data_IF_132910491033
#
_entry.id   IF_132910491033
#
_cell.length_a   1.000
_cell.length_b   1.000
_cell.length_c   1.000
_cell.angle_alpha   90.00
_cell.angle_beta   90.00
_cell.angle_gamma   90.00
#
_symmetry.space_group_name_H-M   'P 1'
#
loop_
_entity.id
_entity.type
_entity.pdbx_description
1 polymer ?
#
# COMPACT_ATOMS: atom_id res chain seq x y z
N UNK A 1 30.24 9.20 -38.85
CA UNK A 1 29.02 8.92 -37.93
C UNK A 1 28.62 10.15 -37.79
N UNK A 2 27.01 10.10 -37.86
CA UNK A 2 26.25 11.27 -38.07
C UNK A 2 25.42 11.57 -36.73
N UNK A 3 25.92 12.92 -36.44
CA UNK A 3 25.58 12.98 -34.93
C UNK A 3 24.21 13.33 -34.87
N UNK A 4 23.50 12.93 -33.70
CA UNK A 4 22.11 12.69 -33.55
C UNK A 4 21.18 14.35 -33.71
N UNK A 5 20.34 14.64 -34.49
CA UNK A 5 19.92 16.01 -33.90
C UNK A 5 19.72 16.19 -32.79
N UNK A 6 19.43 17.60 -32.28
CA UNK A 6 19.25 18.11 -31.08
C UNK A 6 17.73 18.08 -30.72
N UNK A 7 17.37 17.56 -28.99
CA UNK A 7 16.17 17.13 -28.86
C UNK A 7 15.63 18.20 -29.25
N UNK A 8 15.30 18.90 -29.44
CA UNK A 8 14.39 20.55 -29.64
C UNK A 8 13.93 19.90 -30.90
N UNK A 9 14.46 19.17 -32.06
CA UNK A 9 14.38 19.29 -33.12
C UNK A 9 13.77 18.08 -33.57
N UNK A 10 13.47 17.11 -32.36
CA UNK A 10 12.73 15.87 -32.28
C UNK A 10 11.46 16.16 -32.33
N UNK A 11 9.93 15.32 -32.95
CA UNK A 11 8.93 15.61 -32.63
C UNK A 11 8.50 15.89 -31.23
N UNK A 12 7.37 16.28 -30.92
CA UNK A 12 7.00 16.57 -29.11
C UNK A 12 6.63 14.95 -28.79
N UNK A 13 6.11 14.06 -28.86
CA UNK A 13 5.95 12.57 -29.09
C UNK A 13 7.21 12.03 -28.49
N UNK A 14 8.29 11.99 -29.88
CA UNK A 14 9.51 11.59 -29.67
C UNK A 14 10.28 12.37 -28.28
N UNK A 15 10.05 13.99 -28.00
CA UNK A 15 10.93 14.64 -26.74
C UNK A 15 10.05 13.56 -25.38
N UNK A 16 8.57 13.60 -25.52
CA UNK A 16 7.90 13.35 -24.34
C UNK A 16 9.04 11.29 -24.04
N UNK A 17 8.80 10.64 -24.97
CA UNK A 17 9.80 9.68 -24.55
C UNK A 17 10.61 9.50 -23.95
N UNK A 18 11.49 10.35 -24.97
CA UNK A 18 13.26 10.30 -24.42
C UNK A 18 13.04 11.23 -22.78
N UNK A 19 11.91 11.92 -22.75
CA UNK A 19 12.29 12.02 -21.09
C UNK A 19 11.61 11.10 -20.39
N UNK A 20 10.88 10.26 -20.74
CA UNK A 20 10.48 9.25 -19.86
C UNK A 20 11.44 8.28 -19.64
N UNK A 21 12.43 8.22 -20.87
CA UNK A 21 13.42 7.03 -21.02
C UNK A 21 14.26 7.84 -20.07
N UNK A 22 14.61 9.08 -19.78
CA UNK A 22 15.68 9.59 -19.14
C UNK A 22 15.37 9.62 -17.21
N UNK A 23 13.86 9.64 -17.58
CA UNK A 23 13.43 9.95 -16.15
C UNK A 23 13.13 8.49 -15.11
N UNK A 24 12.45 7.48 -16.12
CA UNK A 24 12.25 5.93 -15.50
C UNK A 24 13.42 5.28 -15.71
N UNK A 25 14.30 4.84 -17.00
CA UNK A 25 15.41 4.21 -17.26
C UNK A 25 16.30 4.53 -16.66
N UNK A 26 16.77 5.90 -16.46
CA UNK A 26 17.91 6.50 -16.12
C UNK A 26 19.25 6.67 -17.07
N UNK A 27 18.15 6.48 -18.17
CA UNK A 27 19.30 6.51 -19.46
C UNK A 27 19.74 8.20 -19.74
N UNK A 28 20.58 8.51 -20.27
CA UNK A 28 21.21 10.11 -20.29
C UNK A 28 21.01 10.35 -22.13
N UNK A 29 20.34 11.18 -22.73
CA UNK A 29 20.52 11.53 -24.00
C UNK A 29 21.36 12.94 -24.04
N UNK A 30 22.84 12.39 -24.08
CA UNK A 30 23.15 12.33 -25.73
C UNK A 30 24.25 10.58 -25.55
N UNK A 31 24.26 10.06 -24.80
CA UNK A 31 25.08 8.54 -24.48
C UNK A 31 24.43 7.46 -24.95
N UNK A 32 23.59 7.95 -26.22
CA UNK A 32 22.75 6.43 -27.16
C UNK A 32 24.07 6.10 -28.02
N UNK A 33 24.84 5.18 -27.50
CA UNK A 33 25.75 5.00 -28.73
C UNK A 33 25.19 4.59 -30.56
N UNK A 34 25.54 5.15 -31.32
CA UNK A 34 25.19 4.54 -32.56
C UNK A 34 24.29 2.99 -32.84
N UNK A 35 24.87 2.54 -32.02
CA UNK A 35 24.72 0.73 -32.38
C UNK A 35 23.38 0.35 -31.01
N UNK A 36 22.90 1.28 -30.32
CA UNK A 36 22.08 1.46 -29.45
C UNK A 36 20.62 1.57 -30.40
N UNK A 37 20.43 2.34 -31.89
CA UNK A 37 19.73 2.28 -33.31
C UNK A 37 19.93 0.86 -33.80
N UNK A 38 19.82 -0.07 -32.89
CA UNK A 38 19.65 -1.44 -33.49
C UNK A 38 17.82 -1.74 -33.88
N UNK A 39 17.56 -1.39 -34.71
CA UNK A 39 16.25 -1.30 -34.76
C UNK A 39 15.03 -0.74 -33.95
N UNK A 40 15.07 0.19 -33.72
CA UNK A 40 13.04 0.80 -33.68
C UNK A 40 12.43 -0.52 -34.43
N UNK A 41 11.48 -1.02 -33.97
CA UNK A 41 10.82 -1.96 -34.50
C UNK A 41 9.99 -1.08 -35.50
N UNK A 42 9.92 -1.13 -36.86
CA UNK A 42 9.00 -0.42 -38.05
C UNK A 42 7.58 -0.44 -37.18
N UNK A 43 6.49 0.82 -37.41
CA UNK A 43 5.49 0.39 -36.49
C UNK A 43 4.45 -0.84 -36.38
N UNK A 44 4.01 -1.23 -37.26
CA UNK A 44 3.54 -2.93 -37.46
C UNK A 44 3.85 -3.67 -36.40
N UNK A 45 5.46 -3.50 -36.65
CA UNK A 45 6.24 -4.44 -35.81
C UNK A 45 6.35 -4.58 -34.45
N UNK A 46 6.09 -2.43 -33.92
CA UNK A 46 6.08 -2.04 -32.45
C UNK A 46 5.29 -2.70 -32.29
N UNK A 47 3.59 -2.29 -33.15
CA UNK A 47 2.50 -2.59 -32.32
C UNK A 47 2.62 -4.24 -32.14
N UNK A 48 2.75 -5.21 -33.25
CA UNK A 48 2.83 -6.60 -32.63
C UNK A 48 3.29 -7.49 -31.68
N UNK A 49 4.94 -6.55 -31.07
CA UNK A 49 5.87 -6.54 -29.84
C UNK A 49 4.76 -5.98 -28.85
N UNK A 50 3.93 -4.48 -28.84
CA UNK A 50 3.30 -4.07 -28.15
C UNK A 50 1.83 -4.97 -27.75
N UNK A 51 1.70 -5.83 -28.67
CA UNK A 51 0.36 -7.01 -28.72
C UNK A 51 0.71 -8.31 -27.72
N UNK A 52 2.07 -8.23 -27.25
CA UNK A 52 2.41 -9.50 -26.74
C UNK A 52 1.77 -9.78 -25.51
N UNK A 53 0.77 -10.93 -25.09
CA UNK A 53 -0.02 -11.12 -24.09
C UNK A 53 1.00 -10.43 -22.57
N UNK A 54 1.93 -10.95 -22.33
CA UNK A 54 2.57 -10.30 -21.27
C UNK A 54 3.27 -8.59 -21.44
N UNK A 55 3.27 -8.39 -22.27
CA UNK A 55 3.85 -6.96 -22.66
C UNK A 55 2.41 -5.87 -22.49
N UNK A 56 1.40 -6.28 -23.06
CA UNK A 56 -0.17 -6.06 -22.71
C UNK A 56 -0.48 -6.20 -21.24
N UNK A 57 -0.34 -7.09 -20.66
CA UNK A 57 -0.36 -7.29 -19.21
C UNK A 57 0.31 -6.37 -18.32
N UNK A 58 2.43 -6.00 -18.58
CA UNK A 58 2.49 -4.65 -17.79
C UNK A 58 2.13 -3.37 -18.34
N UNK A 59 1.44 -3.20 -19.91
CA UNK A 59 0.59 -2.04 -20.31
C UNK A 59 -0.20 -1.69 -19.61
N UNK A 60 -1.51 -2.66 -19.41
CA UNK A 60 -2.61 -2.97 -18.94
C UNK A 60 -3.10 -2.85 -17.72
N UNK A 61 -2.27 -3.60 -16.60
CA UNK A 61 -2.45 -3.86 -15.38
C UNK A 61 -2.19 -3.06 -14.66
N UNK A 62 -0.70 -2.82 -14.80
CA UNK A 62 -0.08 -1.23 -14.14
C UNK A 62 -0.52 -0.07 -14.61
N UNK A 63 -1.00 0.32 -15.48
CA UNK A 63 -1.94 1.48 -16.33
C UNK A 63 -0.80 2.54 -16.87
N UNK A 64 0.51 1.72 -17.26
CA UNK A 64 1.76 2.18 -17.99
C UNK A 64 1.68 2.69 -19.01
N UNK A 65 1.03 2.27 -19.74
CA UNK A 65 0.97 2.84 -21.56
C UNK A 65 -0.36 4.08 -22.22
N UNK A 66 -1.29 4.45 -21.22
CA UNK A 66 -2.20 4.93 -21.53
C UNK A 66 -2.47 6.40 -20.99
N UNK A 67 -2.06 6.21 -19.73
CA UNK A 67 -2.86 7.48 -18.87
C UNK A 67 -4.47 7.10 -18.93
N UNK A 68 -4.93 6.11 -19.35
CA UNK A 68 -6.46 5.69 -19.08
C UNK A 68 -6.28 4.82 -17.93
N UNK A 69 -7.61 4.87 -17.19
CA UNK A 69 -7.99 4.20 -16.05
C UNK A 69 -7.88 2.79 -16.90
N UNK A 70 -6.92 1.69 -16.03
CA UNK A 70 -7.29 0.31 -16.20
C UNK A 70 -8.56 -0.30 -16.64
N UNK A 71 -8.86 -1.20 -17.99
CA UNK A 71 -10.10 -1.34 -17.99
C UNK A 71 -10.83 -2.04 -16.95
N UNK A 72 -11.64 -1.98 -15.88
CA UNK A 72 -12.09 -2.27 -14.75
C UNK A 72 -12.90 -3.57 -15.34
N UNK A 73 -11.80 -4.47 -15.17
CA UNK A 73 -13.05 -6.03 -15.62
C UNK A 73 -14.12 -5.53 -14.50
N UNK A 74 -15.39 -5.94 -14.36
CA UNK A 74 -16.32 -5.49 -13.47
C UNK A 74 -15.83 -6.66 -12.67
N UNK A 75 -15.60 -6.32 -10.90
CA UNK A 75 -15.29 -6.65 -9.71
C UNK A 75 -16.13 -8.03 -9.84
N UNK A 76 -15.97 -9.23 -9.41
CA UNK A 76 -16.33 -10.19 -8.78
C UNK A 76 -16.63 -9.74 -7.26
N UNK A 77 -17.65 -9.65 -6.63
CA UNK A 77 -17.84 -9.77 -5.15
C UNK A 77 -17.28 -10.37 -4.41
N UNK A 78 -16.60 -10.17 -3.16
CA UNK A 78 -15.42 -10.93 -2.29
C UNK A 78 -17.17 -11.40 -1.67
N UNK A 79 -17.22 -12.48 -1.77
CA UNK A 79 -18.55 -13.01 -0.63
C UNK A 79 -17.98 -14.30 0.28
N UNK A 80 -16.65 -14.71 -0.01
CA UNK A 80 -15.76 -15.07 0.84
C UNK A 80 -14.44 -15.07 1.61
N UNK A 81 -14.42 -14.23 2.60
CA UNK A 81 -13.32 -13.52 3.26
C UNK A 81 -12.45 -14.59 3.97
N UNK A 82 -11.15 -14.54 4.15
CA UNK A 82 -10.42 -15.67 4.43
C UNK A 82 -9.53 -14.90 6.10
N UNK A 83 -10.74 -15.89 7.00
CA UNK A 83 -10.51 -15.35 8.72
C UNK A 83 -9.08 -15.98 9.24
N UNK A 84 -8.11 -15.05 9.97
CA UNK A 84 -6.89 -15.20 10.20
C UNK A 84 -7.01 -15.23 11.40
N UNK A 85 -6.71 -15.74 12.61
CA UNK A 85 -6.26 -15.75 13.91
C UNK A 85 -4.59 -16.00 14.25
N UNK A 86 -4.22 -14.61 14.41
CA UNK A 86 -2.58 -14.75 14.70
C UNK A 86 -2.27 -15.00 16.26
N UNK A 87 -1.73 -15.77 17.00
CA UNK A 87 -1.16 -16.52 18.32
C UNK A 87 0.19 -15.58 18.39
N UNK A 88 0.77 -14.96 17.51
CA UNK A 88 1.88 -14.49 17.90
C UNK A 88 2.38 -12.88 18.05
N UNK A 89 3.08 -12.91 18.86
CA UNK A 89 3.47 -11.39 19.09
C UNK A 89 4.49 -10.57 18.02
N UNK A 90 4.83 -11.31 16.97
CA UNK A 90 5.58 -10.60 16.09
C UNK A 90 4.84 -11.45 14.39
N UNK A 91 3.50 -11.71 14.27
CA UNK A 91 3.58 -12.15 12.95
C UNK A 91 3.38 -11.56 11.94
N UNK A 92 3.98 -12.38 10.74
CA UNK A 92 4.04 -11.45 9.37
C UNK A 92 2.71 -12.03 7.97
N UNK A 93 2.19 -11.27 7.56
CA UNK A 93 1.52 -11.96 6.40
C UNK A 93 1.65 -10.66 4.93
N UNK A 94 1.57 -11.40 3.93
CA UNK A 94 2.20 -11.95 3.01
C UNK A 94 0.54 -11.30 2.03
N UNK A 95 0.11 -10.56 0.95
CA UNK A 95 -0.65 -10.33 -0.20
C UNK A 95 -0.24 -10.03 -1.64
N UNK A 96 -0.54 -11.42 -2.05
CA UNK A 96 -0.48 -10.84 -3.18
C UNK A 96 -1.40 -9.80 -3.95
N UNK A 97 -0.68 -8.65 -4.55
CA UNK A 97 -1.43 -7.52 -5.01
C UNK A 97 -2.17 -7.76 -6.17
N UNK A 98 -2.28 -8.95 -7.07
CA UNK A 98 -2.79 -9.40 -8.26
C UNK A 98 -4.25 -9.88 -7.96
N UNK A 99 -4.64 -10.10 -6.59
CA UNK A 99 -5.61 -10.83 -5.90
C UNK A 99 -6.57 -10.02 -5.47
N UNK A 100 -7.86 -9.76 -5.85
CA UNK A 100 -8.96 -9.28 -5.22
C UNK A 100 -9.46 -9.81 -4.15
N UNK A 101 -8.95 -9.97 -2.68
CA UNK A 101 -9.59 -10.69 -1.55
C UNK A 101 -9.30 -9.78 -0.47
N UNK A 102 -10.01 -9.99 0.53
CA UNK A 102 -10.31 -9.54 2.50
C UNK A 102 -9.37 -10.73 2.99
N UNK A 103 -9.34 -10.49 3.99
CA UNK A 103 -8.81 -10.80 5.16
C UNK A 103 -8.54 -9.98 6.50
N UNK A 104 -9.54 -11.01 6.84
CA UNK A 104 -10.32 -10.82 8.20
C UNK A 104 -9.29 -11.38 9.28
N UNK A 105 -8.58 -10.60 10.22
CA UNK A 105 -7.45 -10.41 11.05
C UNK A 105 -7.69 -10.60 12.58
N UNK A 106 -7.78 -11.27 13.34
CA UNK A 106 -7.64 -11.13 14.86
C UNK A 106 -6.70 -11.57 15.73
N UNK A 107 -6.17 -10.74 16.37
CA UNK A 107 -4.76 -10.66 17.08
C UNK A 107 -4.75 -11.88 18.26
N UNK A 108 -4.07 -11.91 19.15
CA UNK A 108 -4.04 -11.95 20.72
C UNK A 108 -4.27 -10.81 21.24
N UNK A 109 -4.64 -10.79 22.69
CA UNK A 109 -5.07 -9.54 23.28
C UNK A 109 -3.77 -8.77 23.48
N UNK A 110 -3.83 -7.05 22.97
CA UNK A 110 -2.80 -6.38 23.15
C UNK A 110 -2.76 -5.06 23.90
N UNK A 111 -2.41 -4.53 24.43
CA UNK A 111 -2.52 -3.00 24.95
C UNK A 111 -1.59 -1.56 23.22
N UNK A 112 -1.18 -2.51 22.15
CA UNK A 112 -0.71 -2.00 21.33
C UNK A 112 -0.66 -2.58 20.16
N UNK A 113 -0.06 -1.53 18.88
CA UNK A 113 0.26 -2.49 17.60
C UNK A 113 1.43 -1.80 16.78
N UNK A 114 2.80 -2.36 16.95
CA UNK A 114 3.32 -1.60 15.91
C UNK A 114 2.82 -2.02 14.32
N UNK A 115 2.33 -1.29 13.29
CA UNK A 115 2.39 -2.21 12.61
C UNK A 115 3.09 -1.71 11.40
N UNK A 116 3.35 -2.56 10.53
CA UNK A 116 4.36 -2.19 9.58
C UNK A 116 4.18 -2.68 7.43
N UNK A 117 3.32 -1.61 7.23
CA UNK A 117 3.12 -2.03 5.62
C UNK A 117 4.43 -1.77 4.91
N UNK A 118 4.84 -2.79 3.68
CA UNK A 118 5.46 -2.70 2.94
C UNK A 118 5.33 -3.12 1.69
N UNK A 119 5.29 -2.27 0.51
CA UNK A 119 5.15 -2.52 -0.97
C UNK A 119 6.49 -3.44 -1.63
N UNK A 120 6.53 -4.41 -2.60
CA UNK A 120 7.71 -4.87 -3.16
C UNK A 120 6.96 -5.56 -4.68
N UNK A 121 7.28 -5.12 -5.42
CA UNK A 121 7.08 -5.71 -7.08
C UNK A 121 8.64 -6.81 -7.17
N UNK A 122 7.69 -8.10 -7.78
CA UNK A 122 9.14 -9.06 -8.25
C UNK A 122 9.19 -8.43 -9.68
N UNK A 123 10.78 -8.19 -10.50
CA UNK A 123 10.57 -7.51 -11.52
C UNK A 123 10.60 -8.55 -12.85
N UNK A 124 10.76 -10.28 -12.26
CA UNK A 124 10.71 -11.15 -13.20
C UNK A 124 9.20 -11.17 -13.52
N UNK A 125 8.33 -11.66 -12.74
CA UNK A 125 6.78 -12.21 -12.67
C UNK A 125 5.87 -10.80 -12.83
N UNK A 126 6.37 -9.18 -12.50
CA UNK A 126 5.92 -8.02 -12.31
C UNK A 126 4.97 -8.30 -11.43
N UNK A 127 5.03 -8.84 -10.92
CA UNK A 127 3.57 -8.96 -9.80
C UNK A 127 4.37 -8.15 -8.46
N UNK A 128 2.93 -7.93 -7.34
CA UNK A 128 3.08 -6.58 -6.65
C UNK A 128 2.91 -7.67 -5.45
N UNK A 129 3.63 -7.30 -4.13
CA UNK A 129 3.29 -8.30 -3.03
C UNK A 129 3.37 -7.41 -1.65
N UNK A 130 2.41 -7.24 -1.08
CA UNK A 130 2.69 -6.51 0.60
C UNK A 130 2.64 -7.56 1.65
N UNK A 131 3.85 -6.50 2.61
CA UNK A 131 4.20 -7.62 3.49
C UNK A 131 3.27 -6.24 4.41
N UNK A 132 2.88 -7.20 5.12
CA UNK A 132 2.00 -6.57 6.58
C UNK A 132 3.01 -7.31 7.91
N UNK A 133 3.99 -6.29 8.69
CA UNK A 133 4.34 -6.67 9.65
C UNK A 133 3.42 -6.61 10.79
N UNK A 134 3.09 -7.21 12.06
CA UNK A 134 2.69 -6.77 13.28
C UNK A 134 3.63 -7.27 14.43
N UNK A 135 4.03 -6.42 15.31
CA UNK A 135 4.77 -6.02 16.76
C UNK A 135 3.54 -6.20 18.09
N UNK A 136 3.08 -7.12 18.47
CA UNK A 136 1.58 -6.70 19.28
C UNK A 136 2.69 -6.22 20.97
N UNK A 137 2.17 -5.47 21.35
CA UNK A 137 2.42 -5.41 22.55
C UNK A 137 1.86 -6.20 23.90
N UNK A 138 1.80 -7.31 24.01
CA UNK A 138 1.45 -8.08 24.65
C UNK A 138 1.40 -7.84 26.06
N UNK A 139 2.65 -7.41 26.92
CA UNK A 139 2.75 -6.74 28.13
C UNK A 139 2.80 -5.74 27.92
N UNK A 140 2.13 -5.21 29.24
CA UNK A 140 2.65 -3.67 29.35
C UNK A 140 3.81 -3.47 30.07
N UNK A 141 4.74 -3.80 29.46
CA UNK A 141 6.40 -3.37 29.79
C UNK A 141 6.16 -1.32 29.89
N UNK A 142 6.35 -0.91 30.89
CA UNK A 142 6.48 0.16 31.33
C UNK A 142 6.66 1.18 30.65
N UNK A 143 5.81 1.79 29.88
CA UNK A 143 5.84 3.07 29.03
C UNK A 143 6.78 4.16 30.05
N UNK A 144 8.18 4.55 30.01
CA UNK A 144 9.58 4.73 30.94
C UNK A 144 9.14 5.02 32.01
N UNK A 145 8.80 3.92 32.49
CA UNK A 145 9.51 4.27 34.01
C UNK A 145 10.69 4.03 34.43
N UNK A 146 11.38 5.01 33.63
CA UNK A 146 12.54 5.10 34.47
C UNK A 146 12.09 5.01 36.15
N UNK A 147 13.11 4.78 36.79
CA UNK A 147 13.10 5.13 38.35
C UNK A 147 13.33 6.33 38.86
N UNK A 148 12.99 6.95 39.53
CA UNK A 148 13.92 8.13 39.38
C UNK A 148 15.18 8.18 39.65
N UNK A 149 15.52 9.15 39.43
CA UNK A 149 17.22 9.04 39.43
C UNK A 149 17.40 9.36 40.79
N UNK A 150 16.94 9.98 41.29
CA UNK A 150 16.86 10.98 42.31
C UNK A 150 17.07 9.52 43.37
N UNK A 151 15.57 9.09 43.82
CA UNK A 151 15.39 8.79 45.07
C UNK A 151 15.52 6.86 44.52
N UNK A 152 15.54 6.90 43.82
CA UNK A 152 15.41 5.38 43.02
C UNK A 152 14.31 4.48 43.39
N UNK A 153 13.08 5.02 43.99
CA UNK A 153 11.80 4.80 44.12
C UNK A 153 10.77 4.77 42.81
N UNK A 154 10.76 3.82 42.54
CA UNK A 154 9.72 3.38 41.78
C UNK A 154 8.55 4.46 42.25
N UNK A 155 8.02 5.15 41.36
CA UNK A 155 7.13 6.43 41.80
C UNK A 155 5.84 5.26 42.11
N UNK A 156 5.48 5.63 43.30
CA UNK A 156 4.36 4.91 44.10
C UNK A 156 3.47 4.39 43.45
N UNK A 157 2.87 2.89 43.81
CA UNK A 157 1.93 2.21 43.60
C UNK A 157 0.16 2.78 44.11
N UNK A 158 0.52 4.00 43.53
CA UNK A 158 -1.26 4.71 42.90
C UNK A 158 -1.33 3.36 42.11
N UNK A 159 -2.59 2.73 42.25
CA UNK A 159 -3.64 2.02 41.80
C UNK A 159 -3.47 2.78 40.04
N UNK A 160 -2.87 2.65 39.38
CA UNK A 160 -2.64 2.61 37.90
C UNK A 160 -3.89 2.18 37.69
N UNK A 161 -5.01 2.98 36.94
CA UNK A 161 -6.48 2.40 36.09
C UNK A 161 -4.99 1.65 34.99
N UNK A 162 -4.96 0.34 34.75
CA UNK A 162 -4.49 -0.57 33.42
C UNK A 162 -5.68 -0.87 32.79
N UNK A 163 -5.91 -0.48 31.95
CA UNK A 163 -6.62 -0.08 30.46
C UNK A 163 -6.50 -1.67 30.32
N UNK A 164 -7.36 -2.43 29.86
CA UNK A 164 -7.98 -4.08 29.53
C UNK A 164 -7.44 -3.99 28.32
N UNK A 165 -6.20 -5.83 28.13
CA UNK A 165 -6.04 -5.85 26.41
C UNK A 165 -6.96 -6.11 25.54
N UNK A 166 -6.87 -5.81 24.27
CA UNK A 166 -8.28 -6.15 23.44
C UNK A 166 -7.93 -6.49 22.40
N UNK A 167 -7.93 -7.69 22.04
CA UNK A 167 -8.25 -8.44 20.80
C UNK A 167 -8.55 -8.03 19.51
N UNK A 168 -7.58 -7.33 19.12
CA UNK A 168 -7.31 -6.33 17.84
C UNK A 168 -7.72 -7.23 16.56
N UNK A 169 -9.51 -6.96 16.00
CA UNK A 169 -9.51 -7.15 14.80
C UNK A 169 -9.15 -6.19 13.78
N UNK A 170 -8.31 -6.68 12.48
CA UNK A 170 -7.91 -5.80 11.10
C UNK A 170 -8.56 -6.25 10.28
N UNK A 171 -9.27 -5.59 9.06
CA UNK A 171 -9.55 -6.07 8.20
C UNK A 171 -8.38 -5.49 7.56
N UNK A 172 -7.93 -6.28 5.86
CA UNK A 172 -7.30 -6.07 5.09
C UNK A 172 -7.76 -6.59 3.57
N UNK A 173 -7.76 -5.44 2.48
CA UNK A 173 -8.78 -5.38 1.82
C UNK A 173 -7.96 -5.25 0.61
N UNK A 174 -7.46 -6.13 -0.02
CA UNK A 174 -6.69 -5.72 -1.34
C UNK A 174 -7.66 -5.25 -2.51
N UNK A 175 -7.55 -4.01 -2.46
CA UNK A 175 -8.80 -3.28 -3.50
C UNK A 175 -8.50 -3.79 -5.17
N UNK A 176 -7.65 -3.97 -5.50
CA UNK A 176 -6.92 -4.33 -7.04
C UNK A 176 -7.44 -2.71 -7.89
N UNK A 177 -7.81 -1.64 -7.63
CA UNK A 177 -8.23 -0.50 -7.74
C UNK A 177 -9.46 -0.18 -7.08
N UNK A 178 -9.79 0.91 -6.34
CA UNK A 178 -10.27 1.63 -5.10
C UNK A 178 -11.60 2.37 -5.96
N UNK A 179 -11.07 2.90 -7.26
CA UNK A 179 -12.23 3.41 -8.17
C UNK A 179 -13.50 3.18 -8.49
N UNK A 180 -13.56 1.68 -8.49
CA UNK A 180 -14.43 1.01 -8.31
C UNK A 180 -15.90 1.33 -7.88
N UNK A 181 -16.61 1.40 -8.77
CA UNK A 181 -18.24 2.29 -8.51
C UNK A 181 -18.99 0.77 -7.15
N UNK A 182 -18.48 -0.12 -7.29
CA UNK A 182 -18.78 -1.30 -6.35
C UNK A 182 -17.82 -1.33 -5.01
N UNK A 183 -16.93 -0.97 -5.35
CA UNK A 183 -15.83 -0.94 -3.67
C UNK A 183 -16.35 -0.32 -2.44
N UNK A 184 -17.09 0.85 -2.59
CA UNK A 184 -17.06 1.30 -1.63
C UNK A 184 -18.35 0.74 -0.60
N UNK A 185 -19.05 0.22 -1.51
CA UNK A 185 -20.31 -0.59 -0.73
C UNK A 185 -20.03 -1.99 -0.35
N UNK A 186 -19.17 -2.82 -1.41
CA UNK A 186 -18.42 -3.90 -0.93
C UNK A 186 -17.78 -3.62 0.48
N UNK A 187 -16.93 -2.45 0.48
CA UNK A 187 -16.00 -2.03 1.79
C UNK A 187 -17.17 -1.77 2.89
N UNK A 188 -18.03 -1.32 2.96
CA UNK A 188 -18.95 -1.31 3.90
C UNK A 188 -19.80 -2.28 4.39
N UNK A 189 -19.94 -3.44 3.63
CA UNK A 189 -20.61 -4.88 3.90
C UNK A 189 -19.76 -5.55 5.04
N UNK A 190 -18.28 -5.68 4.31
CA UNK A 190 -17.25 -6.47 5.10
C UNK A 190 -17.31 -5.14 6.86
N UNK A 191 -17.09 -4.68 6.19
CA UNK A 191 -16.85 -3.33 7.87
C UNK A 191 -18.02 -3.43 8.64
N UNK A 192 -19.34 -3.15 7.80
CA UNK A 192 -20.64 -3.58 9.19
C UNK A 192 -20.27 -5.61 9.81
N UNK A 193 -20.12 -6.46 9.14
CA UNK A 193 -20.24 -7.23 9.37
C UNK A 193 -18.87 -7.82 10.21
N UNK A 194 -18.11 -7.29 10.15
CA UNK A 194 -16.61 -7.90 11.02
C UNK A 194 -16.20 -6.60 12.43
N UNK A 195 -16.78 -5.51 12.02
CA UNK A 195 -16.65 -3.93 12.71
C UNK A 195 -15.00 -3.92 13.15
N UNK A 196 -13.83 -4.28 12.17
CA UNK A 196 -12.75 -4.35 12.32
C UNK A 196 -11.99 -2.99 12.97
N UNK A 197 -11.13 -2.64 14.00
CA UNK A 197 -10.61 -1.84 14.68
C UNK A 197 -10.06 -0.90 13.62
N UNK A 198 -9.43 -1.63 12.81
CA UNK A 198 -7.77 -1.40 12.00
C UNK A 198 -8.57 -1.56 10.61
N UNK A 199 -8.69 -0.82 9.53
CA UNK A 199 -9.12 -1.33 8.37
C UNK A 199 -7.53 -0.29 7.43
N UNK A 200 -7.17 -1.57 6.76
CA UNK A 200 -5.76 -1.97 5.94
C UNK A 200 -6.45 -2.04 4.36
N UNK A 201 -6.09 -1.16 3.50
CA UNK A 201 -6.43 -1.09 1.49
C UNK A 201 -5.50 -1.38 0.87
N UNK A 202 -4.88 -1.97 0.29
CA UNK A 202 -3.87 -2.24 -0.42
C UNK A 202 -4.31 -2.16 -2.34
N UNK A 203 -3.47 -1.60 -2.83
CA UNK A 203 -3.45 -1.60 -4.53
C UNK A 203 -4.76 -0.50 -4.86
N UNK A 204 -4.63 0.62 -3.88
CA UNK A 204 -5.76 1.75 -4.35
C UNK A 204 -6.11 2.01 -5.58
N UNK A 205 -4.52 2.11 -6.42
CA UNK A 205 -4.87 3.11 -7.69
C UNK A 205 -5.12 4.18 -7.50
N UNK A 206 -5.28 4.86 -5.88
CA UNK A 206 -5.85 6.34 -5.96
C UNK A 206 -4.86 7.00 -4.55
N UNK A 207 -4.63 7.94 -5.52
CA UNK A 207 -4.34 8.83 -4.31
C UNK A 207 -5.08 8.98 -2.93
N UNK A 208 -3.93 9.18 -1.96
CA UNK A 208 -4.63 9.35 -0.62
C UNK A 208 -5.21 10.24 0.15
N UNK A 209 -5.45 11.39 -0.63
CA UNK A 209 -6.63 12.26 -0.38
C UNK A 209 -7.93 11.87 -0.76
N UNK A 210 -8.01 10.37 -1.61
CA UNK A 210 -9.54 9.93 -1.67
C UNK A 210 -9.97 8.94 -0.61
N UNK A 211 -8.95 8.65 0.13
CA UNK A 211 -8.97 7.65 1.07
C UNK A 211 -10.16 8.30 2.11
N UNK A 212 -9.78 9.35 2.89
CA UNK A 212 -10.62 10.50 3.07
C UNK A 212 -12.38 9.80 3.20
N UNK A 213 -12.70 10.48 1.82
CA UNK A 213 -13.86 10.57 1.84
C UNK A 213 -14.47 9.02 1.82
N UNK A 214 -14.09 7.99 1.08
CA UNK A 214 -14.12 6.64 1.43
C UNK A 214 -14.10 6.13 3.20
N UNK A 215 -13.05 6.61 3.97
CA UNK A 215 -13.25 6.25 5.05
C UNK A 215 -14.18 7.08 5.69
N UNK A 216 -14.72 8.50 5.35
CA UNK A 216 -15.73 8.71 5.87
C UNK A 216 -17.26 8.12 5.81
N UNK A 217 -17.71 7.16 4.98
CA UNK A 217 -18.74 6.71 4.94
C UNK A 217 -18.46 5.62 5.28
N UNK A 218 -17.50 5.48 6.21
CA UNK A 218 -18.00 4.05 7.28
C UNK A 218 -17.45 4.61 8.69
N UNK A 219 -17.17 5.42 9.25
CA UNK A 219 -17.27 5.86 10.71
C UNK A 219 -15.91 5.83 10.74
N UNK A 220 -14.97 5.67 10.30
CA UNK A 220 -13.59 5.71 9.89
C UNK A 220 -12.89 7.81 10.00
N UNK A 221 -12.63 7.87 10.94
CA UNK A 221 -12.19 9.48 11.40
C UNK A 221 -10.70 9.59 11.01
N UNK A 222 -10.20 8.91 11.13
CA UNK A 222 -8.58 8.57 11.42
C UNK A 222 -8.21 7.77 10.18
N UNK A 223 -6.95 8.28 9.63
CA UNK A 223 -6.44 7.89 8.38
C UNK A 223 -4.94 8.00 8.14
N UNK A 224 -4.22 7.09 7.52
CA UNK A 224 -3.18 7.43 7.02
C UNK A 224 -2.47 6.86 5.61
N UNK A 225 -2.17 7.33 4.70
CA UNK A 225 -1.80 6.66 2.74
C UNK A 225 -0.40 6.61 2.42
N UNK A 226 -0.05 5.97 1.85
CA UNK A 226 0.89 5.84 0.89
C UNK A 226 0.04 6.34 -0.60
N UNK A 227 0.28 7.01 -1.28
CA UNK A 227 0.14 7.60 -2.92
C UNK A 227 0.46 6.89 -3.49
N UNK A 228 0.08 6.34 -4.64
CA UNK A 228 -0.01 5.53 -5.97
C UNK A 228 1.17 6.07 -6.67
N UNK A 229 2.63 6.04 -6.36
CA UNK A 229 3.72 6.01 -7.27
C UNK A 229 4.55 5.14 -8.29
N UNK A 230 4.65 4.86 -9.30
CA UNK A 230 5.04 4.33 -10.25
C UNK A 230 4.34 2.94 -10.16
N UNK A 231 5.21 1.72 -9.71
CA UNK A 231 5.00 0.46 -9.27
C UNK A 231 3.53 0.37 -7.96
N UNK A 232 4.43 1.51 -7.19
CA UNK A 232 3.49 1.66 -6.08
C UNK A 232 1.93 1.64 -6.25
N UNK A 233 1.06 0.83 -6.16
CA UNK A 233 -0.10 0.88 -6.32
C UNK A 233 -0.98 1.41 -5.51
N UNK A 234 -0.51 2.26 -4.30
CA UNK A 234 -1.09 2.45 -3.01
C UNK A 234 -1.33 2.09 -2.19
N UNK A 235 -1.92 2.65 -0.76
CA UNK A 235 -1.88 2.16 0.27
C UNK A 235 -2.22 2.50 1.24
N UNK A 236 -3.70 2.31 2.36
CA UNK A 236 -4.34 3.13 3.22
C UNK A 236 -4.31 2.01 4.53
N UNK A 237 -4.37 3.12 5.36
CA UNK A 237 -5.02 2.72 6.42
C UNK A 237 -5.71 3.53 7.39
N UNK A 238 -6.77 3.01 7.95
CA UNK A 238 -7.59 3.54 7.87
C UNK A 238 -8.35 3.10 9.74
N UNK A 239 -8.75 4.02 10.60
CA UNK A 239 -9.42 3.48 12.02
C UNK A 239 -10.21 4.67 12.39
N UNK A 240 -10.76 4.37 13.99
CA UNK A 240 -12.05 5.44 14.44
C UNK A 240 -10.69 5.62 15.75
N UNK A 241 -10.68 7.26 15.70
CA UNK A 241 -9.76 7.92 16.45
C UNK A 241 -9.78 7.81 17.91
N UNK A 242 -11.40 7.18 18.50
CA UNK A 242 -11.70 7.04 19.58
C UNK A 242 -11.22 5.19 20.03
N UNK A 243 -10.46 4.69 19.02
CA UNK A 243 -10.00 3.41 19.15
C UNK A 243 -8.46 3.38 19.63
N UNK A 244 -7.91 4.49 18.71
CA UNK A 244 -6.30 4.35 19.22
C UNK A 244 -5.84 5.30 19.11
N UNK A 245 -4.62 6.93 19.50
CA UNK A 245 -3.95 7.35 19.22
C UNK A 245 -2.90 6.57 17.88
N UNK A 246 -2.86 7.57 17.27
CA UNK A 246 -1.50 6.62 16.25
C UNK A 246 -0.76 7.72 16.02
N UNK A 247 0.65 7.22 15.92
CA UNK A 247 2.08 7.79 15.92
C UNK A 247 2.73 7.07 14.64
N UNK A 248 2.74 8.47 13.20
CA UNK A 248 3.88 7.65 12.12
C UNK A 248 5.43 7.28 12.88
N UNK A 249 5.93 6.12 12.57
CA UNK A 249 7.10 5.90 12.85
C UNK A 249 7.97 6.09 11.79
N UNK A 250 7.97 5.73 10.31
CA UNK A 250 8.13 6.12 9.27
C UNK A 250 7.49 5.88 8.11
N UNK A 251 7.64 6.47 7.02
CA UNK A 251 6.91 6.90 5.79
C UNK A 251 7.75 7.19 4.36
N UNK A 252 7.93 6.12 3.88
CA UNK A 252 8.74 6.27 2.32
C UNK A 252 7.40 6.13 1.24
N UNK A 253 7.81 6.32 0.05
CA UNK A 253 6.86 6.24 -0.89
C UNK A 253 6.64 4.31 -0.99
N UNK A 254 7.01 3.11 -0.37
CA UNK A 254 6.70 1.52 -0.54
C UNK A 254 6.47 1.09 0.79
N UNK A 255 6.65 2.27 1.83
CA UNK A 255 6.77 1.85 3.39
C UNK A 255 6.24 2.93 4.40
N UNK A 256 5.33 2.14 5.06
CA UNK A 256 4.33 2.80 5.84
C UNK A 256 4.59 2.37 7.59
N UNK A 257 5.16 2.42 8.65
CA UNK A 257 5.51 1.98 9.80
C UNK A 257 4.61 3.31 10.68
N UNK A 258 3.53 2.47 11.20
CA UNK A 258 2.82 3.30 12.39
C UNK A 258 2.49 2.44 13.32
N UNK A 259 2.45 3.50 14.49
CA UNK A 259 2.44 2.52 16.26
C UNK A 259 1.11 3.09 17.21
N UNK A 260 0.57 2.17 16.80
CA UNK A 260 -0.78 2.05 17.30
C UNK A 260 -0.78 2.15 18.95
N UNK A 261 -1.50 3.04 20.01
CA UNK A 261 -1.51 3.21 21.23
C UNK A 261 -2.88 3.33 21.42
N UNK A 262 -3.20 1.88 22.08
CA UNK A 262 -5.20 1.70 22.39
C UNK A 262 -5.90 2.59 23.15
N UNK A 263 -6.88 3.37 23.09
CA UNK A 263 -7.04 4.14 23.78
C UNK A 263 -8.21 4.14 25.04
N UNK A 264 -9.29 2.57 24.71
CA UNK A 264 -9.63 2.24 25.19
C UNK A 264 -9.70 1.95 26.83
#
# INVERSE_FOLDING_TARGET
MADLPPIEDLSIMAQDIIKIGQVEMNLDYPNMQPNHLFVLPIPEETVKKLQHGHIQKEIYIPGLANYLAPISKPKTPITDPFYVHLKSAKPRLSLDGDHHRVFLVTTAPNYGIRLSLQFSVNPLSATTNHKLGLNLQLKKDNWNEQPCKICKRSPNSSIRYVPPSIQTRLMLYNATGAASASFPLELAKHHRNFQPHIVIITETRLPARHAKRIASSFELDQFHGLDALGLCRGSWIAWKGAFANVDVIDKAPCKLTVDFKLTV
#
